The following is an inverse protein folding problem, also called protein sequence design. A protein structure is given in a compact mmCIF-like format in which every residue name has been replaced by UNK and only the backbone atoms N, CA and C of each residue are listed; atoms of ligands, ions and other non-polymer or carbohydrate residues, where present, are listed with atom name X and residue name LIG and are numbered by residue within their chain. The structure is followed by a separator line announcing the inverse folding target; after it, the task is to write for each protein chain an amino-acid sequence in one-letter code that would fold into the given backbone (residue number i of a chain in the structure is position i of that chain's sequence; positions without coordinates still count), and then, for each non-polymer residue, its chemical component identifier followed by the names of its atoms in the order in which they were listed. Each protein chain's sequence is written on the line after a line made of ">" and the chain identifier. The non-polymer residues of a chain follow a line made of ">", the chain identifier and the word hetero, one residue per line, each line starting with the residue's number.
data_IF_593405389203
#
_entry.id   IF_593405389203
#
_cell.length_a   1.000
_cell.length_b   1.000
_cell.length_c   1.000
_cell.angle_alpha   90.00
_cell.angle_beta   90.00
_cell.angle_gamma   90.00
#
_symmetry.space_group_name_H-M   'P 1'
#
loop_
_entity.id
_entity.type
_entity.pdbx_description
1 polymer ?
#
# COMPACT_ATOMS: atom_id res chain seq x y z
N UNK A 1 4.72 -1.23 -14.19
CA UNK A 1 5.73 -0.38 -14.33
C UNK A 1 5.82 0.86 -15.58
N UNK A 2 5.22 1.98 -15.26
CA UNK A 2 4.75 2.31 -15.91
C UNK A 2 5.46 4.31 -15.88
N UNK A 3 6.60 4.40 -14.76
CA UNK A 3 7.21 5.45 -14.32
C UNK A 3 8.67 5.47 -14.59
N UNK A 4 8.97 4.60 -14.60
CA UNK A 4 10.49 4.38 -14.23
C UNK A 4 11.47 5.23 -15.69
N UNK A 5 10.56 5.39 -16.15
CA UNK A 5 11.37 6.26 -17.41
C UNK A 5 11.35 7.41 -17.77
N UNK A 6 10.25 8.24 -17.04
CA UNK A 6 9.87 9.64 -17.17
C UNK A 6 11.07 10.58 -16.76
N UNK A 7 11.37 11.34 -16.73
CA UNK A 7 12.90 12.68 -16.63
C UNK A 7 12.33 13.40 -15.47
N UNK A 8 12.70 13.59 -14.12
CA UNK A 8 12.48 13.55 -12.73
C UNK A 8 12.75 15.52 -13.56
N UNK A 9 11.32 16.31 -12.91
CA UNK A 9 11.37 17.49 -12.98
C UNK A 9 12.60 18.38 -12.31
N UNK A 10 13.54 18.82 -13.14
CA UNK A 10 14.73 19.24 -12.49
C UNK A 10 14.55 20.52 -10.81
N UNK A 11 13.54 21.13 -10.94
CA UNK A 11 13.03 21.87 -9.67
C UNK A 11 12.98 21.84 -8.24
N UNK A 12 12.79 20.47 -7.94
CA UNK A 12 12.47 19.89 -6.71
C UNK A 12 13.09 18.65 -6.22
N UNK A 13 14.33 18.60 -4.95
CA UNK A 13 14.70 17.14 -4.26
C UNK A 13 13.84 16.30 -4.51
N UNK A 14 13.59 15.39 -5.53
CA UNK A 14 12.97 14.02 -5.63
C UNK A 14 14.11 12.81 -5.31
N UNK A 15 13.32 12.74 -4.04
CA UNK A 15 14.19 11.09 -3.43
C UNK A 15 13.28 10.13 -4.21
N UNK A 16 14.59 9.35 -5.21
CA UNK A 16 13.80 8.08 -5.66
C UNK A 16 13.63 7.08 -4.89
N UNK A 17 12.97 6.69 -4.09
CA UNK A 17 12.68 5.25 -3.71
C UNK A 17 12.55 4.53 -4.40
N UNK A 18 13.62 3.70 -5.09
CA UNK A 18 13.99 2.48 -5.18
C UNK A 18 14.08 1.35 -4.42
N UNK A 19 12.86 0.00 -4.86
CA UNK A 19 12.82 -1.31 -4.12
C UNK A 19 13.90 -2.30 -5.22
N UNK A 20 14.50 -2.82 -4.33
CA UNK A 20 15.22 -4.51 -5.00
C UNK A 20 14.22 -5.26 -5.03
N UNK A 21 14.21 -5.94 -6.11
CA UNK A 21 13.55 -7.11 -6.49
C UNK A 21 13.21 -8.50 -5.20
N UNK A 22 14.31 -8.09 -4.36
CA UNK A 22 14.14 -9.15 -3.09
C UNK A 22 13.22 -8.42 -1.84
N UNK A 23 13.32 -7.17 -2.36
CA UNK A 23 12.11 -6.18 -0.70
C UNK A 23 10.73 -6.05 -1.58
N UNK A 24 10.85 -6.49 -3.03
CA UNK A 24 9.61 -6.43 -3.53
C UNK A 24 8.79 -7.40 -3.39
N UNK A 25 9.83 -8.59 -2.92
CA UNK A 25 9.11 -10.55 -2.78
C UNK A 25 8.92 -10.45 -1.03
N UNK A 26 9.92 -9.80 -0.55
CA UNK A 26 9.01 -9.45 1.03
C UNK A 26 8.25 -9.05 1.26
N UNK A 27 7.84 -7.95 0.52
CA UNK A 27 6.53 -6.84 0.71
C UNK A 27 5.28 -8.07 0.23
N UNK A 28 5.46 -8.57 -1.15
CA UNK A 28 4.80 -9.40 -1.83
C UNK A 28 4.19 -10.43 -0.25
N UNK A 29 4.86 -11.09 -0.11
CA UNK A 29 4.55 -11.87 0.33
C UNK A 29 4.31 -11.79 2.14
N UNK A 30 4.69 -10.51 2.88
CA UNK A 30 4.13 -10.10 3.93
C UNK A 30 2.67 -9.78 3.17
N UNK A 31 2.01 -9.06 2.63
CA UNK A 31 0.89 -9.23 2.06
C UNK A 31 -0.08 -10.26 2.04
N UNK A 32 0.33 -10.94 1.43
CA UNK A 32 -0.43 -12.72 1.33
C UNK A 32 -0.30 -12.73 2.59
N UNK A 33 0.45 -13.17 3.54
CA UNK A 33 0.47 -13.58 4.79
C UNK A 33 -0.89 -12.79 5.64
N UNK A 34 -0.26 -11.47 5.64
CA UNK A 34 -1.96 -10.85 6.34
C UNK A 34 -2.84 -10.81 5.69
N UNK A 35 -2.78 -11.34 4.55
CA UNK A 35 -4.57 -11.17 3.90
C UNK A 35 -5.13 -13.35 4.73
N UNK A 36 -4.02 -14.23 4.27
CA UNK A 36 -4.12 -15.58 4.75
C UNK A 36 -4.54 -15.69 6.46
N UNK A 37 -3.75 -15.04 6.99
CA UNK A 37 -3.58 -14.80 8.23
C UNK A 37 -5.25 -15.37 9.29
N UNK A 38 -5.65 -15.79 9.81
CA UNK A 38 -6.70 -15.64 10.85
C UNK A 38 -6.92 -14.90 11.93
N UNK A 39 -5.88 -14.44 12.20
CA UNK A 39 -5.59 -13.48 13.06
C UNK A 39 -6.01 -12.14 13.12
N UNK A 40 -6.53 -12.09 11.53
CA UNK A 40 -6.43 -10.46 11.40
C UNK A 40 -7.93 -10.88 10.42
N UNK A 41 -8.71 -9.41 11.53
CA UNK A 41 -9.94 -9.16 11.23
C UNK A 41 -10.44 -8.71 9.83
N UNK A 42 -11.94 -8.90 9.31
CA UNK A 42 -12.19 -8.61 7.99
C UNK A 42 -11.88 -7.89 7.69
N UNK A 43 -12.44 -6.62 8.23
CA UNK A 43 -12.24 -4.89 8.12
C UNK A 43 -10.69 -4.61 7.78
N UNK A 44 -9.63 -5.20 8.35
CA UNK A 44 -8.13 -5.02 8.22
C UNK A 44 -7.84 -5.45 7.16
N UNK A 45 -8.24 -6.51 6.84
CA UNK A 45 -8.04 -7.56 4.89
C UNK A 45 -8.24 -6.33 4.26
N UNK A 46 -9.88 -5.64 4.33
CA UNK A 46 -10.57 -5.08 3.53
C UNK A 46 -10.01 -3.79 3.32
N UNK A 47 -9.18 -3.50 4.58
CA UNK A 47 -8.41 -1.93 4.59
C UNK A 47 -6.92 -2.31 3.57
N UNK A 48 -7.02 -3.55 3.54
CA UNK A 48 -5.43 -4.14 3.04
C UNK A 48 -5.53 -3.99 1.66
N UNK A 49 -6.54 -4.75 0.88
CA UNK A 49 -7.26 -4.67 -0.39
C UNK A 49 -6.89 -3.09 -1.01
N UNK A 50 -7.80 -2.37 -0.45
CA UNK A 50 -8.08 -0.54 -0.65
C UNK A 50 -6.56 -0.25 -1.01
N UNK A 51 -5.50 -0.40 0.17
CA UNK A 51 -4.53 -0.01 -0.05
C UNK A 51 -3.50 -0.86 -1.11
N UNK A 52 -3.33 -1.92 -1.42
CA UNK A 52 -3.01 -2.86 -2.50
C UNK A 52 -3.53 -2.09 -3.64
N UNK A 53 -4.73 -2.05 -3.88
CA UNK A 53 -5.67 -1.11 -5.41
C UNK A 53 -4.67 0.06 -5.29
N UNK A 54 -4.78 0.97 -4.78
CA UNK A 54 -4.65 2.34 -4.29
C UNK A 54 -3.04 2.39 -5.06
N UNK A 55 -2.22 1.51 -4.38
CA UNK A 55 -0.46 1.57 -4.32
C UNK A 55 0.03 0.98 -5.50
N UNK A 56 -0.50 -0.68 -5.31
CA UNK A 56 0.27 -1.91 -6.23
C UNK A 56 0.00 -1.57 -7.31
N UNK A 57 -1.74 -1.11 -7.42
CA UNK A 57 -2.65 -1.64 -8.78
C UNK A 57 -2.24 0.07 -9.66
N UNK A 58 -1.90 0.65 -8.65
CA UNK A 58 -2.23 2.29 -9.00
C UNK A 58 -3.49 2.93 -9.60
N UNK A 59 -4.51 2.71 -8.90
CA UNK A 59 -5.45 2.85 -9.58
C UNK A 59 -6.05 4.47 -9.33
N UNK A 60 -5.84 4.88 -8.18
CA UNK A 60 -6.29 5.82 -7.54
C UNK A 60 -7.32 6.06 -6.72
N UNK A 61 -7.61 7.08 -5.84
CA UNK A 61 -8.95 6.70 -4.81
C UNK A 61 -9.99 6.84 -5.39
N UNK A 62 -10.73 7.59 -6.77
CA UNK A 62 -11.69 7.28 -6.99
C UNK A 62 -11.88 6.04 -7.60
N UNK A 63 -11.33 5.40 -8.41
CA UNK A 63 -11.48 3.70 -8.78
C UNK A 63 -11.68 3.02 -7.95
N UNK A 64 -10.70 3.52 -6.66
CA UNK A 64 -10.82 2.23 -5.29
C UNK A 64 -11.89 2.22 -4.75
N UNK A 65 -12.57 3.66 -4.61
CA UNK A 65 -13.78 3.79 -3.91
C UNK A 65 -14.92 3.33 -5.26
N UNK A 66 -14.92 3.25 -5.66
CA UNK A 66 -15.58 2.47 -7.17
C UNK A 66 -15.94 1.46 -6.98
N UNK A 67 -15.11 0.54 -7.06
CA UNK A 67 -14.47 -0.69 -7.16
C UNK A 67 -14.79 -1.60 -5.63
N UNK A 68 -14.75 -0.88 -4.55
CA UNK A 68 -14.88 -1.21 -3.38
C UNK A 68 -16.71 -0.96 -2.59
N UNK A 69 -17.20 0.20 -3.42
CA UNK A 69 -18.64 0.67 -3.27
C UNK A 69 -18.46 1.73 -1.63
N UNK A 70 -17.60 2.36 -1.64
CA UNK A 70 -17.22 3.30 -0.77
C UNK A 70 -17.23 4.58 -1.33
N UNK A 71 -17.51 5.73 -0.65
CA UNK A 71 -17.06 7.13 -0.43
C UNK A 71 -15.50 7.07 -0.75
N UNK A 72 -14.99 8.26 -1.55
CA UNK A 72 -13.23 9.08 -1.80
C UNK A 72 -13.11 8.77 -0.48
N UNK A 73 -13.95 9.74 0.72
CA UNK A 73 -13.35 9.76 1.94
C UNK A 73 -12.90 8.37 2.42
N UNK A 74 -14.02 7.05 3.07
CA UNK A 74 -13.84 6.27 3.22
C UNK A 74 -12.52 5.54 2.62
N UNK A 75 -12.57 5.61 1.24
CA UNK A 75 -11.32 4.62 0.84
C UNK A 75 -10.42 5.36 1.27
N UNK A 76 -10.44 6.30 1.22
CA UNK A 76 -8.70 7.46 1.94
C UNK A 76 -8.42 7.07 3.21
N UNK A 77 -9.38 6.87 3.75
CA UNK A 77 -8.96 6.32 5.90
C UNK A 77 -8.98 5.17 5.61
N UNK A 78 -9.76 4.08 4.85
CA UNK A 78 -9.25 2.85 4.89
C UNK A 78 -7.74 2.52 4.41
N UNK A 79 -7.15 2.83 3.41
CA UNK A 79 -5.75 3.05 2.97
C UNK A 79 -4.79 3.51 3.64
N UNK A 80 -5.30 4.95 5.11
CA UNK A 80 -4.55 5.26 5.90
C UNK A 80 -3.97 3.96 6.74
N UNK A 81 -5.55 3.54 7.44
CA UNK A 81 -5.79 2.74 8.56
C UNK A 81 -4.89 1.11 8.06
N UNK A 82 -4.93 0.85 6.60
CA UNK A 82 -4.01 -1.02 6.02
C UNK A 82 -2.70 0.05 6.57
N UNK A 83 -1.90 1.43 6.62
CA UNK A 83 -0.59 1.46 6.61
C UNK A 83 -0.41 1.94 7.97
N UNK A 84 -1.24 2.13 8.77
CA UNK A 84 -0.86 2.30 9.98
C UNK A 84 -0.87 0.66 10.64
N UNK A 85 -1.86 -0.13 10.35
CA UNK A 85 -1.47 -1.32 10.42
C UNK A 85 -0.25 -2.39 9.71
N UNK A 86 0.21 -1.96 8.76
CA UNK A 86 1.51 -2.85 8.53
C UNK A 86 2.78 -1.92 9.35
N UNK A 87 2.34 -1.14 9.24
CA UNK A 87 3.75 0.11 9.96
C UNK A 87 3.78 -0.18 11.73
N UNK A 88 2.62 -0.44 12.15
CA UNK A 88 3.13 -1.30 13.68
C UNK A 88 2.76 -3.39 13.53
N UNK A 89 2.41 -3.68 12.64
CA UNK A 89 2.13 -4.86 12.73
C UNK A 89 3.98 -5.31 12.96
N UNK A 90 4.70 -4.78 11.17
CA UNK A 90 5.81 -5.28 11.45
C UNK A 90 7.29 -4.79 12.51
N UNK A 91 7.27 -5.39 13.62
CA UNK A 91 8.34 -4.84 14.36
C UNK A 91 9.62 -4.99 14.54
N UNK A 92 10.04 -5.05 12.89
CA UNK A 92 11.75 -4.69 12.15
C UNK A 92 11.63 -3.12 11.88
N UNK A 93 10.79 -2.35 12.21
CA UNK A 93 10.59 -1.00 11.32
C UNK A 93 10.53 -0.33 12.93
N UNK A 94 10.10 -0.92 13.92
CA UNK A 94 10.55 -0.17 15.67
C UNK A 94 11.93 -0.16 16.02
N UNK A 95 13.02 -0.93 15.68
CA UNK A 95 14.34 -0.73 15.79
C UNK A 95 15.01 0.23 15.17
N UNK A 96 14.97 1.49 14.44
CA UNK A 96 15.49 2.38 14.05
C UNK A 96 15.52 3.24 14.97
#
# INVERSE_FOLDING_TARGET
>A
MREADRELPKGKSYIRCEISDYEADQIQALLRSLLKSDKTDFTTKFALICLIKNKVENKGLGKVAQETNQSKAQAAIMVSCARFYIAGHDKRLKNQ
#
